data_IF_655404735199
#
_entry.id   IF_655404735199
#
_cell.length_a   1.000
_cell.length_b   1.000
_cell.length_c   1.000
_cell.angle_alpha   90.00
_cell.angle_beta   90.00
_cell.angle_gamma   90.00
#
_symmetry.space_group_name_H-M   'P 1'
#
loop_
_entity.id
_entity.type
_entity.pdbx_description
1 polymer ?
#
# COMPACT_ATOMS: atom_id res chain seq x y z
N UNK A 1 -2.15 -1.92 -13.22
CA UNK A 1 -1.32 -2.67 -13.19
C UNK A 1 -0.32 -2.49 -12.38
N UNK A 2 0.19 -3.69 -11.91
CA UNK A 2 1.64 -3.73 -10.78
C UNK A 2 2.24 -2.77 -10.71
N UNK A 3 2.61 -1.90 -11.36
CA UNK A 3 3.39 -0.44 -11.23
C UNK A 3 2.56 -0.07 -10.18
N UNK A 4 1.44 0.80 -10.68
CA UNK A 4 0.34 1.60 -10.02
C UNK A 4 0.18 1.30 -8.43
N UNK A 5 0.03 -0.14 -8.20
CA UNK A 5 -0.28 -0.88 -6.62
C UNK A 5 0.70 -0.54 -6.33
N UNK A 6 2.19 -0.91 -6.52
CA UNK A 6 3.30 -0.66 -5.54
C UNK A 6 4.09 0.88 -5.47
N UNK A 7 3.21 1.62 -6.51
CA UNK A 7 3.89 3.31 -6.07
C UNK A 7 2.92 3.57 -4.86
N UNK A 8 1.96 3.19 -5.48
CA UNK A 8 0.84 3.48 -4.30
C UNK A 8 1.17 2.79 -2.67
N UNK A 9 1.22 1.57 -2.59
CA UNK A 9 2.10 0.78 -1.55
C UNK A 9 3.40 1.95 -0.75
N UNK A 10 4.24 2.14 -1.76
CA UNK A 10 5.48 3.31 -1.12
C UNK A 10 4.49 4.39 -0.27
N UNK A 11 3.51 4.76 -0.95
CA UNK A 11 3.23 6.47 -0.64
C UNK A 11 2.38 5.70 0.92
N UNK A 12 1.55 5.07 0.92
CA UNK A 12 0.81 4.50 2.01
C UNK A 12 1.83 3.88 3.22
N UNK A 13 2.84 3.44 2.90
CA UNK A 13 3.73 3.12 3.93
C UNK A 13 4.30 4.43 4.73
N UNK A 14 4.77 5.53 3.84
CA UNK A 14 5.16 6.36 4.36
C UNK A 14 4.29 7.01 5.22
N UNK A 15 3.24 7.21 4.60
CA UNK A 15 1.95 7.93 5.31
C UNK A 15 1.71 7.26 6.99
N UNK A 16 1.66 6.04 6.64
CA UNK A 16 1.15 5.03 7.56
C UNK A 16 2.52 4.98 8.83
N UNK A 17 4.00 5.35 8.60
CA UNK A 17 5.06 5.82 9.49
C UNK A 17 5.14 7.12 10.22
N UNK A 18 4.65 7.92 9.45
CA UNK A 18 4.39 9.59 9.73
C UNK A 18 3.40 9.73 10.65
N UNK A 19 2.13 8.69 9.98
CA UNK A 19 1.25 8.79 11.49
C UNK A 19 0.69 8.05 12.57
N UNK A 20 1.89 7.18 12.69
CA UNK A 20 1.88 6.29 13.87
C UNK A 20 3.12 7.07 14.46
N UNK A 21 4.03 8.10 13.89
CA UNK A 21 4.81 9.07 14.83
C UNK A 21 4.19 10.33 15.09
N UNK A 22 3.58 10.75 14.67
CA UNK A 22 2.48 11.94 14.94
C UNK A 22 1.54 11.62 16.23
N UNK A 23 1.23 10.22 15.82
CA UNK A 23 0.26 9.62 17.04
C UNK A 23 0.58 9.79 18.61
N UNK A 24 2.46 9.23 18.19
CA UNK A 24 3.10 9.06 19.52
C UNK A 24 3.67 9.89 20.49
N UNK A 25 3.67 11.38 19.17
CA UNK A 25 4.24 13.01 19.72
C UNK A 25 2.94 13.82 19.74
N UNK A 26 1.88 13.20 19.53
CA UNK A 26 0.82 14.14 20.10
C UNK A 26 -0.13 14.17 21.46
N UNK A 27 -0.40 15.19 21.70
CA UNK A 27 -1.50 14.76 22.93
C UNK A 27 -2.82 14.25 21.95
N UNK A 28 -3.21 12.59 22.19
CA UNK A 28 -4.17 12.22 21.97
C UNK A 28 -5.50 13.06 21.60
N UNK A 29 -6.16 12.90 20.19
CA UNK A 29 -7.45 13.81 19.81
C UNK A 29 -7.63 12.97 19.81
N UNK A 30 -9.24 12.95 19.19
CA UNK A 30 -10.29 12.35 18.06
C UNK A 30 -9.86 12.21 16.92
N UNK A 31 -9.33 13.65 16.29
CA UNK A 31 -9.39 13.60 14.77
C UNK A 31 -7.97 12.85 14.63
N UNK A 32 -6.71 12.18 15.69
CA UNK A 32 -5.68 11.89 14.95
C UNK A 32 -5.59 10.76 15.07
N UNK A 33 -6.86 9.66 16.25
CA UNK A 33 -7.25 8.76 16.31
C UNK A 33 -8.20 8.16 14.86
N UNK A 34 -8.89 9.01 14.01
CA UNK A 34 -10.02 9.15 13.26
C UNK A 34 -8.79 8.74 11.75
N UNK A 35 -7.51 9.72 12.05
CA UNK A 35 -6.94 9.96 10.94
C UNK A 35 -6.04 8.19 10.99
N UNK A 36 -5.58 8.21 11.70
CA UNK A 36 -4.48 6.56 12.42
C UNK A 36 -5.63 5.73 12.04
N UNK A 37 -7.40 5.64 11.83
CA UNK A 37 -8.06 4.17 11.78
C UNK A 37 -8.11 4.59 10.27
N UNK A 38 -8.39 5.40 9.59
CA UNK A 38 -8.33 5.75 7.82
C UNK A 38 -7.23 5.17 7.27
N UNK A 39 -5.75 5.28 7.83
CA UNK A 39 -4.47 4.97 6.94
C UNK A 39 -4.57 2.94 7.27
N UNK A 40 -4.97 2.90 8.80
CA UNK A 40 -5.07 1.50 8.88
C UNK A 40 -5.77 0.54 8.26
N UNK A 41 -6.80 0.98 8.02
CA UNK A 41 -8.00 0.18 7.11
C UNK A 41 -6.91 0.29 5.77
N UNK A 42 -6.72 1.44 5.01
CA UNK A 42 -6.44 1.41 4.23
C UNK A 42 -5.11 0.54 3.39
N UNK A 43 -3.69 0.53 4.64
CA UNK A 43 -2.92 -0.07 4.54
C UNK A 43 -3.40 -1.83 4.78
N UNK A 44 -4.14 -1.94 5.06
CA UNK A 44 -4.49 -3.44 5.28
C UNK A 44 -5.32 -3.86 3.98
N UNK A 45 -5.77 -3.45 3.38
CA UNK A 45 -6.68 -2.82 1.93
C UNK A 45 -5.75 -3.63 0.90
N UNK A 46 -4.46 -2.38 1.13
CA UNK A 46 -3.84 -2.48 0.12
C UNK A 46 -2.38 -3.73 0.22
N UNK A 47 -2.28 -4.35 1.25
CA UNK A 47 -1.41 -5.84 1.84
C UNK A 47 -2.29 -6.84 1.55
N UNK A 48 -3.79 -6.61 1.76
CA UNK A 48 -4.48 -7.51 0.82
C UNK A 48 -4.17 -7.60 -0.94
N UNK A 49 -4.37 -6.24 -1.19
CA UNK A 49 -4.14 -6.65 -2.70
C UNK A 49 -2.78 -6.67 -3.22
N UNK A 50 -1.58 -6.41 -2.47
CA UNK A 50 -0.17 -7.11 -3.06
C UNK A 50 -0.21 -8.65 -2.87
N UNK A 51 -0.74 -8.98 -1.29
CA UNK A 51 -0.48 -11.05 -0.99
C UNK A 51 -1.08 -11.44 -2.13
N UNK A 52 -2.63 -10.92 -3.13
CA UNK A 52 -3.05 -11.56 -3.95
C UNK A 52 -2.01 -11.83 -4.98
N UNK A 53 -1.35 -12.28 -5.28
CA UNK A 53 -0.80 -12.79 -6.44
C UNK A 53 -1.60 -13.40 -7.98
N UNK A 54 -2.66 -12.43 -8.18
CA UNK A 54 -3.33 -13.01 -9.08
C UNK A 54 -3.53 -11.82 -10.24
N UNK A 55 -2.37 -11.55 -10.92
CA UNK A 55 -2.91 -11.12 -12.46
C UNK A 55 -3.71 -11.35 -13.47
N UNK A 56 -4.76 -11.99 -13.48
CA UNK A 56 -5.97 -12.55 -13.77
C UNK A 56 -6.49 -11.48 -15.11
N UNK A 57 -5.73 -11.56 -15.83
CA UNK A 57 -6.46 -10.62 -17.30
C UNK A 57 -5.11 -9.99 -18.25
N UNK A 58 -5.27 -9.50 -19.29
CA UNK A 58 -4.08 -8.98 -20.27
C UNK A 58 -3.22 -7.77 -19.72
N UNK A 59 -2.61 -7.78 -18.19
CA UNK A 59 -1.77 -7.31 -17.61
C UNK A 59 -0.56 -7.85 -18.02
N UNK A 60 0.00 -7.70 -19.82
CA UNK A 60 1.40 -7.53 -20.08
C UNK A 60 2.19 -7.52 -19.19
N UNK A 61 3.48 -8.56 -18.59
CA UNK A 61 4.32 -8.41 -18.23
C UNK A 61 5.74 -8.41 -19.10
N UNK A 62 5.85 -7.14 -19.32
CA UNK A 62 6.82 -7.09 -20.89
C UNK A 62 8.32 -7.57 -20.83
N UNK A 63 8.76 -7.83 -19.35
CA UNK A 63 10.00 -8.05 -18.75
C UNK A 63 10.29 -9.49 -18.61
N UNK A 64 9.41 -10.30 -19.36
CA UNK A 64 10.24 -12.16 -19.43
C UNK A 64 10.54 -11.84 -21.04
N UNK A 65 12.12 -11.52 -21.41
CA UNK A 65 12.48 -11.78 -22.39
C UNK A 65 12.43 -13.94 -22.31
N UNK A 66 11.53 -14.59 -23.51
CA UNK A 66 11.27 -15.66 -23.31
C UNK A 66 13.28 -16.37 -24.03
N UNK A 67 13.85 -16.98 -22.93
CA UNK A 67 14.76 -17.26 -23.57
C UNK A 67 14.21 -18.59 -24.14
N UNK A 68 14.93 -18.87 -25.84
CA UNK A 68 15.37 -20.35 -25.87
C UNK A 68 14.06 -21.15 -26.02
N UNK A 69 13.87 -21.19 -27.80
CA UNK A 69 12.64 -22.32 -28.48
C UNK A 69 12.73 -22.05 -29.61
#
# INVERSE_FOLDING_TARGET
>A
SNLRLRRAWTRLDIIYEETENLFKRSIVSKEICELRNVINVGYLIMRQAIERKESRGLHYTIDYPKAGG
#
